data_IF_842028369580
#
_entry.id   IF_842028369580
#
_cell.length_a   1.000
_cell.length_b   1.000
_cell.length_c   1.000
_cell.angle_alpha   90.00
_cell.angle_beta   90.00
_cell.angle_gamma   90.00
#
_symmetry.space_group_name_H-M   'P 1'
#
loop_
_entity.id
_entity.type
_entity.pdbx_description
1 polymer ?
#
# COMPACT_ATOMS: atom_id res chain seq x y z
N UNK A 1 -2.89 -21.85 -7.51
CA UNK A 1 -1.95 -22.44 -7.46
C UNK A 1 -2.32 -23.95 -6.41
N UNK A 2 -1.91 -23.43 -4.99
CA UNK A 2 -1.58 -24.16 -4.00
C UNK A 2 -2.95 -25.03 -3.50
N UNK A 3 -4.12 -24.76 -3.71
CA UNK A 3 -5.20 -25.66 -3.60
C UNK A 3 -4.74 -27.19 -4.18
N UNK A 4 -4.07 -27.38 -5.35
CA UNK A 4 -3.22 -28.16 -6.08
C UNK A 4 -2.40 -29.29 -5.62
N UNK A 5 -1.54 -28.44 -4.66
CA UNK A 5 -0.64 -28.67 -3.71
C UNK A 5 -1.29 -29.32 -2.31
N UNK A 6 -2.17 -28.73 -2.13
CA UNK A 6 -3.48 -29.11 -0.79
C UNK A 6 -4.43 -30.85 -1.14
N UNK A 7 -4.08 -30.63 -2.64
CA UNK A 7 -5.22 -31.67 -3.26
C UNK A 7 -4.45 -33.16 -3.07
N UNK A 8 -3.59 -32.80 -3.43
CA UNK A 8 -2.41 -34.23 -3.81
C UNK A 8 -1.82 -34.45 -2.70
N UNK A 9 -1.71 -33.53 -1.82
CA UNK A 9 -1.06 -34.44 0.20
C UNK A 9 -2.32 -34.61 0.98
N UNK A 10 -3.07 -34.31 0.53
CA UNK A 10 -4.35 -35.04 1.39
C UNK A 10 -5.00 -36.38 0.41
N UNK A 11 -4.50 -36.87 -0.68
CA UNK A 11 -4.82 -37.48 -1.92
C UNK A 11 -6.62 -37.45 -2.11
N UNK A 12 -7.15 -36.48 -2.26
CA UNK A 12 -8.35 -36.41 -1.98
C UNK A 12 -8.49 -36.61 -3.28
N UNK A 13 -9.76 -37.12 -3.25
CA UNK A 13 -10.59 -38.15 -4.12
C UNK A 13 -11.28 -37.74 -5.33
N UNK A 14 -10.13 -37.61 -6.49
CA UNK A 14 -11.09 -36.95 -7.83
C UNK A 14 -10.14 -38.05 -8.77
N UNK A 15 -10.09 -38.06 -9.81
CA UNK A 15 -9.45 -38.60 -11.24
C UNK A 15 -8.35 -37.90 -11.36
N UNK A 16 -8.13 -36.28 -11.62
CA UNK A 16 -7.23 -35.73 -11.59
C UNK A 16 -6.07 -36.10 -10.77
N UNK A 17 -6.02 -36.03 -9.17
CA UNK A 17 -5.21 -36.41 -8.30
C UNK A 17 -4.86 -38.23 -8.37
N UNK A 18 -5.53 -38.66 -8.33
CA UNK A 18 -4.88 -40.28 -8.94
C UNK A 18 -4.37 -40.56 -10.19
N UNK A 19 -4.32 -39.72 -11.19
CA UNK A 19 -3.39 -39.64 -12.11
C UNK A 19 -2.57 -39.19 -12.14
N UNK A 20 -2.26 -37.64 -11.12
CA UNK A 20 -0.68 -37.21 -10.90
C UNK A 20 0.08 -38.01 -10.20
N UNK A 21 -1.06 -39.03 -8.99
CA UNK A 21 -0.24 -39.98 -8.18
C UNK A 21 0.32 -41.21 -9.28
N UNK A 22 -0.58 -41.43 -10.22
CA UNK A 22 -0.22 -42.67 -11.13
C UNK A 22 1.30 -42.32 -11.96
N UNK A 23 1.27 -41.22 -12.57
CA UNK A 23 2.07 -40.81 -13.61
C UNK A 23 2.97 -40.00 -13.28
N UNK A 24 2.90 -39.14 -12.75
CA UNK A 24 4.06 -37.85 -11.79
C UNK A 24 4.67 -38.63 -11.07
N UNK A 25 4.16 -38.94 -9.56
CA UNK A 25 4.72 -39.20 -8.18
C UNK A 25 5.17 -40.92 -8.05
N UNK A 26 4.19 -42.01 -8.67
CA UNK A 26 4.52 -43.22 -8.71
C UNK A 26 4.50 -43.26 -6.94
N UNK A 27 5.32 -44.09 -6.55
CA UNK A 27 6.20 -44.68 -5.55
C UNK A 27 6.86 -43.47 -4.65
N UNK A 28 7.26 -41.86 -5.14
CA UNK A 28 8.03 -41.26 -4.29
C UNK A 28 6.86 -40.71 -3.63
N UNK A 29 7.56 -39.80 -2.39
CA UNK A 29 6.99 -38.93 -1.34
C UNK A 29 6.51 -37.59 -2.16
N UNK A 30 5.08 -37.25 -1.93
CA UNK A 30 4.90 -35.75 -2.66
C UNK A 30 5.80 -34.77 -1.99
N UNK A 31 5.59 -34.23 -1.01
CA UNK A 31 7.14 -33.29 0.10
C UNK A 31 8.09 -34.22 -0.87
N UNK A 32 9.39 -33.64 -0.83
CA UNK A 32 10.45 -34.03 -1.39
C UNK A 32 10.72 -34.21 -3.09
N UNK A 33 9.38 -34.64 -3.34
CA UNK A 33 9.33 -34.81 -4.76
C UNK A 33 9.83 -33.66 -5.88
N UNK A 34 10.76 -33.75 -6.77
CA UNK A 34 11.29 -32.67 -7.49
C UNK A 34 10.75 -33.00 -9.07
N UNK A 35 10.32 -31.98 -10.00
CA UNK A 35 10.12 -32.27 -10.94
C UNK A 35 11.23 -32.43 -12.16
N UNK A 36 11.20 -33.61 -13.55
CA UNK A 36 12.07 -33.13 -14.64
C UNK A 36 11.74 -31.88 -15.37
N UNK A 37 12.97 -32.18 -15.93
CA UNK A 37 12.99 -30.93 -17.07
C UNK A 37 12.22 -30.84 -17.86
N UNK A 38 11.55 -32.22 -18.78
CA UNK A 38 10.92 -32.68 -19.45
C UNK A 38 9.20 -32.12 -19.31
N UNK A 39 8.80 -32.40 -18.06
CA UNK A 39 7.77 -32.27 -17.25
C UNK A 39 7.04 -30.80 -18.06
N UNK A 40 5.88 -30.87 -18.21
CA UNK A 40 4.92 -29.93 -17.59
C UNK A 40 4.84 -28.84 -17.73
N UNK A 41 5.46 -27.58 -18.18
CA UNK A 41 5.27 -26.45 -17.22
C UNK A 41 4.16 -26.06 -16.18
N UNK A 42 2.78 -26.25 -16.37
CA UNK A 42 2.15 -27.00 -15.11
C UNK A 42 2.50 -26.99 -14.22
N UNK A 43 2.82 -28.74 -14.07
CA UNK A 43 3.43 -29.27 -13.30
C UNK A 43 4.66 -28.87 -12.32
N UNK A 44 5.37 -27.85 -12.86
CA UNK A 44 7.10 -27.93 -12.42
C UNK A 44 6.56 -26.66 -11.43
N UNK A 45 4.98 -25.68 -12.17
CA UNK A 45 4.96 -24.65 -11.14
C UNK A 45 4.17 -25.32 -10.06
N UNK A 46 3.34 -25.85 -10.64
CA UNK A 46 2.89 -26.42 -8.82
C UNK A 46 3.77 -26.97 -8.09
N UNK A 47 5.10 -27.53 -8.45
CA UNK A 47 6.17 -28.36 -7.46
C UNK A 47 6.86 -26.79 -6.99
N UNK A 48 6.74 -26.26 -7.75
CA UNK A 48 7.56 -24.73 -7.11
C UNK A 48 6.68 -24.36 -6.11
N UNK A 49 5.07 -23.99 -6.59
CA UNK A 49 4.51 -23.28 -5.06
C UNK A 49 4.51 -24.06 -4.05
N UNK A 50 4.77 -25.61 -4.23
CA UNK A 50 4.70 -26.79 -3.00
C UNK A 50 6.20 -26.38 -2.16
N UNK A 51 7.11 -26.19 -2.97
CA UNK A 51 8.37 -26.17 -2.32
C UNK A 51 8.00 -24.24 -1.90
N UNK A 52 7.98 -23.47 -1.94
CA UNK A 52 7.27 -22.29 -1.14
C UNK A 52 6.52 -22.29 -0.47
N UNK A 53 5.85 -23.57 -0.37
CA UNK A 53 4.58 -23.76 1.01
C UNK A 53 5.28 -24.03 2.19
N UNK A 54 6.18 -25.01 1.73
CA UNK A 54 7.23 -25.75 2.43
C UNK A 54 7.80 -25.24 3.50
N UNK A 55 8.30 -23.43 2.62
CA UNK A 55 9.03 -22.76 3.87
C UNK A 55 8.13 -22.20 5.05
N UNK A 56 6.90 -22.44 4.44
CA UNK A 56 5.79 -21.64 5.85
C UNK A 56 4.70 -22.66 6.35
N UNK A 57 5.15 -23.84 5.91
CA UNK A 57 3.80 -24.83 6.02
C UNK A 57 4.54 -26.17 6.67
N UNK A 58 4.36 -26.90 7.60
CA UNK A 58 4.69 -28.60 7.22
C UNK A 58 3.43 -29.47 6.30
N UNK A 59 4.14 -30.59 6.21
CA UNK A 59 3.38 -31.24 5.93
C UNK A 59 1.95 -31.85 6.81
N UNK A 60 1.91 -32.12 7.67
CA UNK A 60 1.22 -32.63 8.85
C UNK A 60 -0.23 -30.86 8.76
N UNK A 61 0.10 -30.06 8.83
CA UNK A 61 -0.21 -28.83 8.83
C UNK A 61 -1.15 -28.75 7.66
N UNK A 62 -0.81 -28.90 6.12
CA UNK A 62 -1.61 -28.82 5.10
C UNK A 62 -2.46 -30.34 5.07
N UNK A 63 -2.32 -31.43 5.90
CA UNK A 63 -2.77 -32.76 5.24
C UNK A 63 -4.08 -32.20 6.47
N UNK A 64 -3.98 -31.28 7.95
CA UNK A 64 -5.11 -31.75 8.59
C UNK A 64 -5.83 -30.57 8.14
N UNK A 65 -5.35 -29.92 7.18
CA UNK A 65 -6.57 -29.01 6.69
C UNK A 65 -8.40 -29.90 5.76
N UNK A 66 -8.98 -29.60 6.40
CA UNK A 66 -10.15 -29.79 6.14
C UNK A 66 -10.83 -29.36 4.69
N UNK A 67 -10.31 -28.00 4.55
CA UNK A 67 -10.38 -27.57 3.29
C UNK A 67 -9.70 -26.85 3.20
N UNK A 68 -9.08 -26.43 2.02
CA UNK A 68 -8.33 -25.68 1.53
C UNK A 68 -8.97 -24.13 1.36
N UNK A 69 -7.81 -23.38 2.18
CA UNK A 69 -8.47 -21.76 2.15
C UNK A 69 -7.02 -20.79 2.09
N UNK A 70 -7.23 -19.95 0.52
CA UNK A 70 -6.80 -19.15 0.39
C UNK A 70 -6.05 -18.37 1.21
N UNK A 71 -7.10 -17.68 2.27
CA UNK A 71 -7.13 -17.10 3.31
C UNK A 71 -5.91 -17.52 4.80
N UNK A 72 -5.68 -18.76 4.68
CA UNK A 72 -5.09 -19.61 5.61
C UNK A 72 -4.11 -19.69 5.20
N UNK A 73 -3.36 -20.25 3.85
CA UNK A 73 -2.07 -20.31 3.61
C UNK A 73 -1.42 -18.75 2.95
N UNK A 74 -2.36 -17.85 2.75
CA UNK A 74 -1.91 -16.55 2.60
C UNK A 74 -1.25 -15.74 4.00
N UNK A 75 -2.10 -15.95 4.98
CA UNK A 75 -1.50 -15.55 6.61
C UNK A 75 -0.89 -16.71 6.92
N UNK A 76 -0.47 -17.67 6.91
CA UNK A 76 1.14 -18.16 6.72
C UNK A 76 2.40 -17.77 5.79
N UNK A 77 2.00 -17.08 4.74
CA UNK A 77 3.06 -16.88 4.17
C UNK A 77 3.77 -15.05 4.75
N UNK A 78 2.40 -14.87 5.73
CA UNK A 78 2.61 -13.49 6.07
C UNK A 78 3.89 -13.80 7.38
N UNK A 79 5.14 -12.76 7.57
CA UNK A 79 5.49 -13.16 8.59
C UNK A 79 4.39 -12.53 10.16
N UNK A 80 4.60 -13.37 11.19
CA UNK A 80 3.61 -12.85 12.37
C UNK A 80 4.07 -11.60 12.72
N UNK A 81 2.63 -11.05 12.65
CA UNK A 81 3.02 -9.48 13.32
C UNK A 81 3.54 -8.36 12.11
N UNK A 82 3.19 -8.30 11.14
CA UNK A 82 3.27 -7.52 9.68
C UNK A 82 2.61 -6.10 9.69
N UNK A 83 1.92 -6.13 11.09
CA UNK A 83 1.23 -4.73 10.89
C UNK A 83 2.47 -3.26 10.86
N UNK A 84 3.02 -3.20 9.54
CA UNK A 84 3.08 -2.32 9.70
C UNK A 84 2.37 -0.66 10.57
N UNK A 85 3.81 -0.16 10.72
CA UNK A 85 3.47 1.05 11.80
C UNK A 85 3.09 1.83 11.19
N UNK A 86 3.30 2.55 9.99
CA UNK A 86 2.87 3.42 9.03
C UNK A 86 1.29 3.56 8.42
N UNK A 87 0.82 1.99 8.60
CA UNK A 87 -0.46 1.47 8.19
C UNK A 87 -1.64 2.69 8.93
N UNK A 88 -2.12 3.14 10.29
CA UNK A 88 -2.32 3.82 10.99
C UNK A 88 -2.47 4.89 10.31
N UNK A 89 -1.19 5.85 9.91
CA UNK A 89 -1.27 7.06 9.20
C UNK A 89 -1.53 7.22 7.94
N UNK A 90 -2.00 6.21 7.13
CA UNK A 90 -2.31 6.51 5.48
C UNK A 90 -3.71 6.33 6.02
N UNK A 91 -4.26 5.31 6.51
CA UNK A 91 -5.67 4.93 7.05
C UNK A 91 -6.07 5.30 7.68
N UNK A 92 -6.20 6.52 8.52
CA UNK A 92 -6.70 7.03 9.37
C UNK A 92 -8.09 8.25 8.73
N UNK A 93 -8.97 8.15 9.62
CA UNK A 93 -10.48 8.28 9.15
C UNK A 93 -10.52 10.09 8.91
N UNK A 94 -9.56 11.11 8.80
CA UNK A 94 -9.74 12.01 8.63
C UNK A 94 -9.09 12.55 7.45
N UNK A 95 -8.74 11.62 6.99
CA UNK A 95 -7.43 11.31 5.62
C UNK A 95 -8.27 11.46 3.97
N UNK A 96 -8.20 12.44 3.40
CA UNK A 96 -9.07 12.75 2.05
C UNK A 96 -8.52 11.05 1.40
N UNK A 97 -9.70 10.43 0.57
CA UNK A 97 -9.51 8.97 0.21
C UNK A 97 -8.34 8.85 -1.28
N UNK A 98 -8.44 9.90 -1.99
CA UNK A 98 -7.30 10.41 -3.03
C UNK A 98 -5.97 10.43 -2.31
N UNK A 99 -5.68 11.58 -1.26
CA UNK A 99 -4.56 11.52 -0.40
C UNK A 99 -4.34 10.19 0.30
N UNK A 100 -5.11 9.33 0.63
CA UNK A 100 -4.96 7.88 1.41
C UNK A 100 -4.09 6.99 0.38
N UNK A 101 -4.97 6.98 -0.80
CA UNK A 101 -4.37 6.05 -2.26
C UNK A 101 -2.94 6.48 -2.48
N UNK A 102 -2.80 7.75 -2.72
CA UNK A 102 -1.34 8.13 -3.30
C UNK A 102 -0.08 8.33 -2.34
N UNK A 103 -0.39 8.36 -0.81
CA UNK A 103 0.56 8.17 0.10
C UNK A 103 0.51 6.56 0.16
N UNK A 104 -0.47 5.94 0.53
CA UNK A 104 0.17 4.13 0.41
C UNK A 104 0.73 3.65 -0.74
N UNK A 105 0.46 4.32 -2.03
CA UNK A 105 1.83 3.79 -2.88
C UNK A 105 2.99 4.76 -2.83
N UNK A 106 3.59 5.96 -2.71
CA UNK A 106 4.24 6.76 -1.64
C UNK A 106 5.25 5.89 -0.79
N UNK A 107 4.41 5.24 0.32
CA UNK A 107 5.04 4.82 1.28
C UNK A 107 5.13 3.03 1.27
N UNK A 108 5.33 2.11 -0.14
CA UNK A 108 5.36 1.57 -0.92
C UNK A 108 6.58 1.43 -2.22
N UNK A 109 7.14 2.48 -2.19
CA UNK A 109 7.60 3.02 -3.27
C UNK A 109 7.27 2.35 -4.72
N UNK A 110 5.55 3.00 -4.81
CA UNK A 110 4.84 2.45 -6.19
C UNK A 110 4.20 3.53 -6.43
N UNK A 111 4.81 4.84 -6.65
CA UNK A 111 4.52 5.76 -7.62
C UNK A 111 4.65 5.84 -8.84
N UNK A 112 4.09 6.34 -9.11
CA UNK A 112 4.59 6.31 -10.77
C UNK A 112 5.43 7.73 -11.16
N UNK A 113 6.97 7.89 -10.76
CA UNK A 113 7.68 8.80 -11.11
C UNK A 113 8.66 8.95 -12.43
N UNK A 114 8.89 9.76 -13.02
CA UNK A 114 9.10 10.21 -14.44
C UNK A 114 10.85 9.16 -14.19
N UNK A 115 11.62 8.71 -13.24
CA UNK A 115 12.37 7.78 -13.12
C UNK A 115 11.82 6.79 -13.37
N UNK A 116 10.80 6.03 -12.80
CA UNK A 116 10.22 5.14 -13.39
C UNK A 116 9.65 4.78 -14.31
N UNK A 117 9.07 6.08 -15.27
CA UNK A 117 8.04 5.90 -16.39
C UNK A 117 9.06 5.72 -17.30
N UNK A 118 10.43 6.02 -17.42
CA UNK A 118 11.61 5.88 -18.35
C UNK A 118 12.10 4.89 -18.13
N UNK A 119 12.00 4.00 -16.85
CA UNK A 119 12.40 2.73 -17.27
C UNK A 119 11.77 1.78 -17.83
N UNK A 120 10.10 2.37 -17.99
CA UNK A 120 8.94 1.24 -18.52
C UNK A 120 8.97 1.61 -20.29
N UNK A 121 9.90 2.87 -20.81
CA UNK A 121 9.83 3.38 -22.08
C UNK A 121 8.74 4.63 -22.37
N UNK A 122 7.71 5.16 -21.28
CA UNK A 122 7.11 6.02 -21.31
C UNK A 122 7.36 7.16 -21.67
N UNK A 123 8.65 7.81 -20.83
CA UNK A 123 8.99 9.09 -20.99
C UNK A 123 10.63 9.04 -21.53
N UNK A 124 11.29 9.88 -22.27
CA UNK A 124 11.97 9.82 -23.15
C UNK A 124 13.45 10.45 -21.81
N UNK A 125 12.69 11.48 -21.05
CA UNK A 125 13.54 12.01 -19.72
C UNK A 125 13.32 11.56 -18.40
N UNK A 126 14.36 12.08 -17.32
CA UNK A 126 13.21 11.58 -16.17
C UNK A 126 13.69 12.76 -15.23
N UNK A 127 13.76 14.08 -15.46
CA UNK A 127 13.99 15.38 -15.31
C UNK A 127 12.60 15.82 -13.98
N UNK A 128 12.53 16.19 -13.27
CA UNK A 128 11.46 16.26 -12.13
C UNK A 128 11.18 17.68 -13.11
N UNK A 129 9.30 17.55 -12.86
CA UNK A 129 8.62 18.40 -13.43
C UNK A 129 8.61 19.55 -12.80
N UNK A 130 8.82 19.85 -11.73
CA UNK A 130 8.64 21.19 -10.74
C UNK A 130 9.76 21.86 -10.85
N UNK A 131 10.77 21.40 -10.58
CA UNK A 131 12.37 22.21 -10.32
C UNK A 131 12.87 22.00 -11.96
N UNK A 132 13.09 20.80 -12.73
CA UNK A 132 13.56 20.66 -13.88
C UNK A 132 15.44 20.50 -13.53
N UNK A 133 15.76 20.26 -12.28
CA UNK A 133 17.21 20.46 -12.24
C UNK A 133 17.88 18.87 -11.60
N UNK A 134 17.02 18.24 -11.22
CA UNK A 134 17.67 17.20 -10.88
C UNK A 134 16.42 15.65 -11.42
N UNK A 135 17.05 14.43 -11.14
CA UNK A 135 15.92 13.18 -11.34
C UNK A 135 14.83 13.06 -10.48
N UNK A 136 13.70 12.97 -11.06
CA UNK A 136 12.44 12.56 -10.47
C UNK A 136 12.32 11.52 -9.68
N UNK A 137 12.68 10.63 -8.57
CA UNK A 137 12.74 10.01 -7.92
C UNK A 137 11.37 10.36 -6.84
N UNK A 138 11.41 9.26 -5.91
CA UNK A 138 10.19 9.82 -4.86
C UNK A 138 10.71 10.64 -3.88
N UNK A 139 12.08 10.60 -3.56
CA UNK A 139 13.19 11.36 -2.62
C UNK A 139 12.75 12.81 -2.92
N UNK A 140 13.52 12.37 -4.09
CA UNK A 140 13.50 14.36 -4.61
C UNK A 140 11.98 14.60 -4.94
N UNK A 141 11.43 14.05 -5.47
CA UNK A 141 9.89 15.10 -5.83
C UNK A 141 9.71 15.28 -3.98
N UNK A 142 9.49 14.67 -3.03
CA UNK A 142 8.68 15.02 -2.06
C UNK A 142 9.47 15.74 -0.98
N UNK A 143 11.15 15.55 -1.29
CA UNK A 143 11.78 16.06 0.29
C UNK A 143 13.24 17.01 -0.32
N UNK A 144 13.29 16.55 -1.89
CA UNK A 144 15.10 17.29 -2.21
C UNK A 144 14.60 18.23 -3.41
N UNK A 145 13.40 17.96 -4.07
CA UNK A 145 13.01 18.99 -4.70
C UNK A 145 12.89 20.56 -4.50
N UNK A 146 13.15 21.47 -4.76
CA UNK A 146 13.26 22.79 -4.27
C UNK A 146 11.98 23.67 -4.41
N UNK A 147 11.13 23.22 -5.10
CA UNK A 147 9.70 22.98 -5.09
C UNK A 147 8.80 22.96 -3.76
N UNK A 148 8.92 21.64 -4.00
CA UNK A 148 8.66 20.59 -2.89
C UNK A 148 9.10 21.46 -1.17
N UNK A 149 10.08 21.44 -1.45
CA UNK A 149 10.78 22.42 0.33
C UNK A 149 10.36 23.54 0.67
N UNK A 150 9.81 24.69 -0.39
CA UNK A 150 9.20 25.83 -0.07
C UNK A 150 8.20 25.61 0.14
N UNK A 151 7.23 24.52 -0.57
CA UNK A 151 6.16 24.07 0.17
C UNK A 151 5.71 23.43 1.34
N UNK A 152 6.55 22.52 1.87
CA UNK A 152 6.97 22.16 3.25
C UNK A 152 7.56 23.57 4.21
N UNK A 153 8.08 24.46 3.79
CA UNK A 153 8.17 25.65 4.71
C UNK A 153 7.04 26.40 4.97
N UNK A 154 6.56 26.47 3.93
CA UNK A 154 5.14 27.08 4.11
C UNK A 154 4.23 26.83 5.23
N UNK A 155 3.95 25.44 4.88
CA UNK A 155 2.97 24.32 5.71
C UNK A 155 3.62 24.41 7.17
N UNK A 156 4.82 24.48 7.30
CA UNK A 156 5.49 23.98 8.70
C UNK A 156 5.20 25.34 9.36
N UNK A 157 5.47 26.59 9.04
CA UNK A 157 5.77 27.40 9.21
C UNK A 157 3.69 28.20 9.81
N UNK A 158 3.08 27.67 9.38
CA UNK A 158 1.98 27.58 9.58
C UNK A 158 1.54 26.78 11.04
N UNK A 159 1.99 25.33 10.27
CA UNK A 159 1.64 24.13 11.71
C UNK A 159 2.79 24.92 13.10
N UNK A 160 3.64 25.43 13.23
CA UNK A 160 4.35 26.10 14.22
C UNK A 160 3.69 26.67 14.93
N UNK A 161 2.62 28.09 14.45
CA UNK A 161 1.57 28.62 14.92
C UNK A 161 0.38 28.11 15.73
N UNK A 162 0.10 27.05 14.96
CA UNK A 162 -1.46 25.93 15.55
C UNK A 162 -0.28 25.28 17.05
N UNK A 163 1.15 24.97 16.68
CA UNK A 163 1.18 24.30 18.14
C UNK A 163 1.13 25.24 19.19
N UNK A 164 1.70 26.38 18.83
CA UNK A 164 2.13 27.23 19.74
C UNK A 164 0.82 27.71 20.65
N UNK A 165 -0.23 27.80 19.73
CA UNK A 165 -1.38 27.91 20.16
C UNK A 165 -2.41 27.21 20.96
N UNK A 166 -2.56 26.13 20.66
CA UNK A 166 -2.65 24.66 21.63
C UNK A 166 -1.76 24.72 22.98
N UNK A 167 -0.38 25.49 23.17
CA UNK A 167 0.28 25.37 24.37
C UNK A 167 -0.64 26.59 25.09
N UNK A 168 -1.05 27.63 24.71
CA UNK A 168 -0.88 29.18 25.08
C UNK A 168 -2.49 28.90 25.87
N UNK A 169 -3.54 27.88 24.58
CA UNK A 169 -4.67 27.41 25.49
C UNK A 169 -4.51 26.45 26.22
N UNK A 170 -3.49 25.99 26.68
CA UNK A 170 -3.47 24.79 27.82
C UNK A 170 -2.95 25.82 28.94
N UNK A 171 -1.95 26.73 28.64
CA UNK A 171 -2.16 27.63 29.93
C UNK A 171 -2.55 28.54 30.81
N UNK A 172 -3.65 28.87 29.50
CA UNK A 172 -4.42 30.05 29.96
C UNK A 172 -5.48 29.46 30.39
N UNK A 173 -5.99 28.47 29.53
CA UNK A 173 -8.01 28.32 29.17
C UNK A 173 -7.52 26.79 30.19
N UNK A 174 -6.23 26.01 30.80
CA UNK A 174 -6.66 24.83 31.23
C UNK A 174 -6.86 23.77 30.51
N UNK A 175 -7.36 23.84 29.07
CA UNK A 175 -7.88 23.01 27.99
C UNK A 175 -6.95 22.75 26.76
N UNK A 176 -6.37 21.13 27.23
CA UNK A 176 -5.62 20.68 26.00
C UNK A 176 -6.77 19.86 24.74
N UNK A 177 -6.61 20.23 23.90
CA UNK A 177 -8.10 19.43 22.96
C UNK A 177 -7.04 18.41 22.12
N UNK A 178 -8.05 17.13 21.75
CA UNK A 178 -7.02 16.49 21.29
C UNK A 178 -6.99 16.43 19.60
N UNK A 179 -5.46 15.86 19.09
CA UNK A 179 -4.89 16.15 18.12
C UNK A 179 -5.93 16.10 16.83
N UNK A 180 -6.85 15.51 16.62
CA UNK A 180 -8.22 15.01 15.44
C UNK A 180 -8.95 16.58 15.79
N UNK A 181 -9.34 17.09 16.60
CA UNK A 181 -9.66 18.30 17.03
C UNK A 181 -9.24 20.20 16.53
N UNK A 182 -7.74 19.60 16.62
CA UNK A 182 -6.71 20.74 16.56
C UNK A 182 -6.76 20.13 14.42
N UNK A 183 -6.69 19.60 14.23
CA UNK A 183 -6.55 19.03 12.56
C UNK A 183 -8.03 19.77 11.87
N UNK A 184 -9.43 19.70 12.54
CA UNK A 184 -10.68 19.99 12.15
C UNK A 184 -10.39 21.51 11.89
N UNK A 185 -9.89 21.85 13.09
CA UNK A 185 -9.73 23.33 13.27
C UNK A 185 -8.97 24.42 12.01
N UNK A 186 -7.42 22.98 12.01
CA UNK A 186 -6.80 23.78 11.00
C UNK A 186 -7.14 23.54 9.58
N UNK A 187 -7.86 22.97 9.23
CA UNK A 187 -8.61 22.60 8.22
C UNK A 187 -9.66 23.85 7.63
N UNK A 188 -10.32 24.53 8.84
CA UNK A 188 -11.32 25.13 9.06
C UNK A 188 -10.65 26.12 8.15
N UNK A 189 -9.88 26.42 9.01
CA UNK A 189 -8.90 27.99 8.85
C UNK A 189 -8.46 27.69 7.61
N UNK A 190 -7.79 26.68 6.64
CA UNK A 190 -7.28 27.11 5.49
C UNK A 190 -8.74 27.37 4.46
N UNK A 191 -9.54 26.64 4.93
CA UNK A 191 -10.54 26.77 3.72
C UNK A 191 -11.25 28.35 3.97
N UNK A 192 -10.93 28.45 4.95
CA UNK A 192 -11.90 30.02 5.37
C UNK A 192 -10.91 30.93 4.78
N UNK A 193 -9.34 30.29 4.94
CA UNK A 193 -8.72 31.39 4.38
C UNK A 193 -8.47 31.84 2.65
N UNK A 194 -8.74 30.17 2.00
CA UNK A 194 -8.92 30.29 1.00
C UNK A 194 -10.32 31.09 0.17
N UNK A 195 -11.55 30.84 0.89
CA UNK A 195 -12.61 31.47 0.61
C UNK A 195 -12.09 33.19 0.53
N UNK A 196 -11.27 33.57 1.14
CA UNK A 196 -11.57 34.49 1.17
C UNK A 196 -10.56 35.65 0.46
N UNK A 197 -9.47 34.12 -0.33
CA UNK A 197 -8.83 34.89 -1.54
C UNK A 197 -8.95 34.94 -2.99
N UNK A 198 -10.19 33.87 -2.78
CA UNK A 198 -10.75 32.85 -4.22
C UNK A 198 -10.68 33.98 -5.15
N UNK A 199 -10.17 34.24 -5.87
CA UNK A 199 -10.72 35.25 -7.39
C UNK A 199 -12.00 35.25 -7.62
N UNK A 200 -12.74 36.78 -7.47
CA UNK A 200 -14.09 36.32 -8.39
C UNK A 200 -14.76 35.72 -9.56
N UNK A 201 -13.01 36.00 -10.45
CA UNK A 201 -13.71 35.41 -11.68
C UNK A 201 -14.10 33.49 -11.43
N UNK A 202 -13.53 32.98 -10.30
CA UNK A 202 -14.01 31.28 -10.32
C UNK A 202 -15.12 31.01 -10.86
N UNK A 203 -15.54 29.91 -11.70
CA UNK A 203 -16.60 29.38 -12.04
C UNK A 203 -17.21 29.08 -10.88
N UNK A 204 -18.48 29.18 -11.01
CA UNK A 204 -19.72 28.51 -10.56
C UNK A 204 -19.64 27.42 -9.68
N UNK A 205 -19.14 26.59 -10.79
CA UNK A 205 -18.77 24.84 -10.62
C UNK A 205 -17.75 24.76 -9.56
N UNK A 206 -16.50 25.40 -9.52
CA UNK A 206 -15.87 24.80 -9.27
C UNK A 206 -15.41 25.40 -7.75
N UNK A 207 -16.28 26.57 -7.64
CA UNK A 207 -16.33 27.46 -6.53
C UNK A 207 -17.75 26.55 -5.65
N UNK A 208 -18.26 26.24 -6.22
CA UNK A 208 -19.04 25.11 -5.74
C UNK A 208 -18.76 23.99 -5.26
N UNK A 209 -17.98 23.00 -6.24
CA UNK A 209 -17.09 22.20 -5.63
C UNK A 209 -16.23 22.62 -4.29
N UNK A 210 -15.21 23.86 -4.31
CA UNK A 210 -14.53 23.62 -2.97
C UNK A 210 -15.87 24.21 -2.13
N UNK A 211 -16.59 24.71 -2.00
CA UNK A 211 -17.90 24.75 -0.65
C UNK A 211 -17.71 23.22 -0.18
N UNK A 212 -18.34 22.14 -1.26
CA UNK A 212 -18.90 20.93 -1.32
C UNK A 212 -18.00 20.35 -0.23
N UNK A 213 -16.21 20.27 -0.14
CA UNK A 213 -15.43 19.83 -0.17
C UNK A 213 -15.24 19.11 1.29
N UNK A 214 -16.30 20.65 1.94
CA UNK A 214 -16.18 20.97 3.81
C UNK A 214 -17.64 20.07 4.45
N UNK A 215 -18.33 19.41 3.63
CA UNK A 215 -19.91 19.10 4.10
C UNK A 215 -19.52 17.70 4.04
N UNK A 216 -18.56 16.81 3.52
CA UNK A 216 -18.37 15.51 3.27
C UNK A 216 -17.63 14.52 4.36
#
# INVERSE_FOLDING_TARGET
MGKHVWMIATKKDNIWVKWVHSVYIKDSNWWDYAPKAGDSWYWRTICQVKDIMKGYLTFDQVVAMPKYSIKLAYNSLLPVNARQPWATAIWDRLGVPKHRFITWLAMLDRLSTKEKLMKIGVTDDNLCLLCGTAVENQNHLFFRCEYSSKCWDNVSKWLVYHIWKERNNALWNAQIRRVDKVCDTIQKTIHNRISTVLPRAVSTRDHSWFVALVTG
#
